data_IF_601398275485
#
_entry.id   IF_601398275485
#
_cell.length_a   1.000
_cell.length_b   1.000
_cell.length_c   1.000
_cell.angle_alpha   90.00
_cell.angle_beta   90.00
_cell.angle_gamma   90.00
#
_symmetry.space_group_name_H-M   'P 1'
#
loop_
_entity.id
_entity.type
_entity.pdbx_description
1 polymer ?
#
# COMPACT_ATOMS: atom_id res chain seq x y z
N UNK A 1 -3.25 -20.05 6.73
CA UNK A 1 -3.92 -19.83 6.03
C UNK A 1 -3.37 -18.45 5.04
N UNK A 2 -2.60 -18.36 4.03
CA UNK A 2 -2.04 -17.13 2.99
C UNK A 2 -3.54 -16.40 2.83
N UNK A 3 -3.74 -15.06 3.30
CA UNK A 3 -4.73 -14.06 2.52
C UNK A 3 -3.83 -14.10 1.27
N UNK A 4 -4.37 -14.53 0.55
CA UNK A 4 -4.09 -14.14 -1.29
C UNK A 4 -4.70 -12.89 -1.25
N UNK A 5 -4.12 -11.61 -0.74
CA UNK A 5 -4.80 -10.19 -1.07
C UNK A 5 -4.48 -9.71 -2.75
N UNK A 6 -5.72 -10.49 -3.28
CA UNK A 6 -5.93 -10.31 -4.92
C UNK A 6 -6.59 -9.37 -4.84
N UNK A 7 -7.49 -8.46 -3.69
CA UNK A 7 -8.04 -7.38 -4.04
C UNK A 7 -7.00 -6.28 -3.85
N UNK A 8 -6.71 -5.17 -5.11
CA UNK A 8 -6.39 -3.70 -5.13
C UNK A 8 -6.64 -3.01 -4.02
N UNK A 9 -5.56 -2.46 -3.25
CA UNK A 9 -5.52 -1.22 -2.20
C UNK A 9 -4.62 -0.47 -2.55
N UNK A 10 -5.92 0.33 -2.63
CA UNK A 10 -5.62 2.35 -2.92
C UNK A 10 -5.62 2.94 -1.41
N UNK A 11 -4.30 3.59 -1.49
CA UNK A 11 -4.24 4.24 0.05
C UNK A 11 -4.09 5.91 -0.50
N UNK A 12 -4.58 6.65 0.09
CA UNK A 12 -5.28 8.01 -0.33
C UNK A 12 -3.90 8.92 0.73
N UNK A 13 -3.65 10.20 0.03
CA UNK A 13 -2.60 10.71 0.94
C UNK A 13 -2.71 10.67 2.51
N UNK A 14 -1.95 10.53 3.49
CA UNK A 14 -2.06 10.95 4.76
C UNK A 14 -0.93 10.88 5.59
N UNK A 15 -1.11 11.74 6.84
CA UNK A 15 0.33 11.40 7.71
C UNK A 15 0.70 10.50 8.64
N UNK A 16 1.60 10.09 8.54
CA UNK A 16 1.97 9.05 9.73
C UNK A 16 3.32 9.48 10.88
N UNK A 17 2.97 9.07 11.90
CA UNK A 17 4.22 9.26 12.93
C UNK A 17 5.42 8.01 13.00
N UNK A 18 6.88 8.20 12.02
CA UNK A 18 7.76 6.93 12.60
C UNK A 18 9.37 7.61 12.83
N UNK A 19 9.76 6.68 13.51
CA UNK A 19 10.71 7.81 13.86
C UNK A 19 10.93 8.53 14.60
N UNK A 20 10.48 9.24 15.25
CA UNK A 20 10.12 9.97 16.09
C UNK A 20 9.37 11.76 14.93
N UNK A 21 9.05 11.18 13.96
CA UNK A 21 8.92 12.36 13.16
C UNK A 21 7.39 12.19 11.96
N UNK A 22 6.51 13.53 11.87
CA UNK A 22 6.00 13.21 10.83
C UNK A 22 6.29 13.40 9.27
N UNK A 23 5.81 12.28 8.94
CA UNK A 23 5.99 12.26 7.28
C UNK A 23 4.67 12.04 6.56
N UNK A 24 4.40 12.99 5.39
CA UNK A 24 3.29 12.93 4.60
C UNK A 24 3.84 12.06 3.95
N UNK A 25 2.90 11.15 3.64
CA UNK A 25 2.59 9.84 2.92
C UNK A 25 1.85 9.99 1.54
N UNK A 26 2.21 10.24 0.07
CA UNK A 26 1.53 10.53 -0.88
C UNK A 26 0.52 9.15 -0.84
N UNK A 27 -0.78 9.44 -2.03
CA UNK A 27 -1.41 8.30 -2.55
C UNK A 27 -0.23 7.09 -3.10
N UNK A 28 -0.64 5.90 -3.20
CA UNK A 28 -0.47 4.57 -3.53
C UNK A 28 -1.09 3.42 -3.32
N UNK A 29 -0.67 2.60 -4.18
CA UNK A 29 -1.71 1.20 -4.66
C UNK A 29 -0.27 0.83 -3.68
N UNK A 30 -1.01 -0.58 -2.69
CA UNK A 30 -0.46 -1.37 -1.79
C UNK A 30 0.14 -2.76 -2.47
N UNK A 31 -1.25 -2.72 -2.86
CA UNK A 31 -1.58 -4.13 -4.08
C UNK A 31 -1.88 -3.48 -5.32
N UNK A 32 -0.92 -3.22 -6.19
CA UNK A 32 -1.56 -3.29 -7.70
C UNK A 32 -2.09 -4.26 -8.40
N UNK A 33 -3.42 -4.04 -8.91
CA UNK A 33 -3.87 -5.15 -10.33
C UNK A 33 -2.83 -5.51 -10.95
N UNK A 34 -2.38 -6.69 -10.89
CA UNK A 34 -1.74 -7.56 -11.73
C UNK A 34 -0.44 -7.42 -11.13
N UNK A 35 -0.30 -7.21 -10.29
CA UNK A 35 1.55 -6.91 -9.19
C UNK A 35 1.88 -8.44 -9.08
N UNK A 36 1.49 -9.67 -8.96
CA UNK A 36 1.74 -11.35 -9.27
C UNK A 36 1.35 -11.89 -10.48
N UNK A 37 0.93 -10.92 -11.33
CA UNK A 37 1.01 -12.01 -12.78
C UNK A 37 2.22 -11.14 -13.19
N UNK A 38 3.09 -12.38 -12.84
CA UNK A 38 4.35 -12.50 -14.00
C UNK A 38 3.99 -13.83 -14.19
N UNK A 39 3.77 -13.77 -15.78
CA UNK A 39 3.12 -14.81 -16.33
C UNK A 39 1.59 -14.80 -16.92
#
# INVERSE_FOLDING_TARGET
MAYSNDKPVHVSTYVRYRFGRWESVREHWRSYPGQLSLF
#
